data_IF_852193604304
#
_entry.id   IF_852193604304
#
_cell.length_a   1.000
_cell.length_b   1.000
_cell.length_c   1.000
_cell.angle_alpha   90.00
_cell.angle_beta   90.00
_cell.angle_gamma   90.00
#
_symmetry.space_group_name_H-M   'P 1'
#
loop_
_entity.id
_entity.type
_entity.pdbx_description
1 polymer ?
#
# COMPACT_ATOMS: atom_id res chain seq x y z
N UNK A 1 25.82 16.51 11.03
CA UNK A 1 25.53 16.47 9.63
C UNK A 1 23.92 16.50 9.48
N UNK A 2 22.99 17.66 9.40
CA UNK A 2 21.77 17.51 8.41
C UNK A 2 21.43 17.13 7.70
N UNK A 3 21.25 16.13 6.98
CA UNK A 3 20.18 15.63 5.86
C UNK A 3 19.29 15.71 5.79
N UNK A 4 18.42 16.69 5.40
CA UNK A 4 17.42 17.28 5.08
C UNK A 4 16.99 16.55 3.70
N UNK A 5 16.21 15.15 3.75
CA UNK A 5 15.44 14.53 2.70
C UNK A 5 13.92 14.87 2.82
N UNK A 6 13.33 15.98 2.27
CA UNK A 6 12.07 16.46 2.24
C UNK A 6 11.26 16.63 3.97
N UNK A 7 10.40 15.81 4.31
CA UNK A 7 9.75 15.91 5.69
C UNK A 7 10.69 14.86 6.62
N UNK A 8 12.11 13.92 6.10
CA UNK A 8 12.68 13.14 7.63
C UNK A 8 14.16 13.96 7.62
N UNK A 9 13.90 14.06 8.90
CA UNK A 9 15.52 14.16 9.35
C UNK A 9 16.11 13.44 10.32
N UNK A 10 17.71 12.91 9.84
CA UNK A 10 18.06 12.15 10.51
C UNK A 10 19.45 12.95 11.31
N UNK A 11 19.53 13.03 12.73
CA UNK A 11 20.72 13.16 13.67
C UNK A 11 21.91 12.15 13.87
N UNK A 12 22.98 12.62 12.50
CA UNK A 12 24.08 11.74 12.55
C UNK A 12 25.13 11.87 13.47
N UNK A 13 25.86 11.08 14.75
CA UNK A 13 26.85 11.53 15.22
C UNK A 13 27.84 10.54 14.62
N UNK A 14 29.02 11.27 14.58
CA UNK A 14 30.36 10.77 13.15
C UNK A 14 31.47 10.52 14.50
N UNK A 15 32.23 9.69 13.80
CA UNK A 15 33.40 9.55 14.43
C UNK A 15 34.20 9.34 12.57
N UNK A 16 34.88 10.39 12.29
CA UNK A 16 35.30 10.26 10.52
C UNK A 16 34.11 10.41 9.95
N UNK A 17 33.98 8.83 9.07
CA UNK A 17 33.44 8.91 8.71
C UNK A 17 31.66 7.68 8.56
N UNK A 18 32.20 7.15 10.16
CA UNK A 18 31.49 5.59 10.88
C UNK A 18 30.37 6.53 11.44
N UNK A 19 29.32 5.69 11.50
CA UNK A 19 28.07 6.98 12.34
C UNK A 19 27.95 5.84 13.56
N UNK A 20 27.95 6.39 14.78
CA UNK A 20 28.17 5.98 16.08
C UNK A 20 26.84 6.05 16.73
N UNK A 21 26.04 6.97 16.05
CA UNK A 21 24.40 7.00 16.32
C UNK A 21 23.63 7.51 15.53
N UNK A 22 22.29 7.66 15.43
CA UNK A 22 21.30 7.76 14.31
C UNK A 22 19.73 8.26 15.27
N UNK A 23 19.84 9.11 14.78
CA UNK A 23 18.39 9.42 16.07
C UNK A 23 17.63 9.99 14.40
N UNK A 24 16.32 9.55 13.96
CA UNK A 24 15.13 9.88 12.98
C UNK A 24 14.12 10.22 13.45
N UNK A 25 14.34 11.97 13.38
CA UNK A 25 13.11 12.84 13.89
C UNK A 25 11.93 13.01 12.47
N UNK A 26 11.19 11.95 13.09
CA UNK A 26 9.53 12.03 12.64
C UNK A 26 8.75 12.83 13.39
N UNK A 27 7.85 13.67 12.37
CA UNK A 27 6.58 14.15 12.68
C UNK A 27 6.36 15.32 12.08
N UNK A 28 7.45 15.84 11.02
CA UNK A 28 7.20 17.14 10.47
C UNK A 28 5.90 17.08 9.37
N UNK A 29 5.55 15.90 9.29
CA UNK A 29 4.20 15.53 8.21
C UNK A 29 2.85 15.37 9.05
N UNK A 30 3.03 15.20 10.18
CA UNK A 30 2.29 14.82 11.43
C UNK A 30 0.78 16.53 11.16
N UNK A 31 -0.66 15.34 10.49
CA UNK A 31 -1.86 15.88 10.39
C UNK A 31 -2.70 15.37 10.98
N UNK A 32 -2.51 14.55 12.41
CA UNK A 32 -3.63 14.27 13.21
C UNK A 32 -4.94 13.66 12.65
N UNK A 33 -4.28 12.78 11.63
CA UNK A 33 -5.86 11.90 10.55
C UNK A 33 -6.07 11.23 11.63
N UNK A 34 -5.74 10.48 12.87
CA UNK A 34 -6.74 9.71 13.70
C UNK A 34 -7.73 10.31 14.31
N UNK A 35 -7.23 11.52 14.90
CA UNK A 35 -8.12 12.40 15.56
C UNK A 35 -9.24 13.18 14.50
N UNK A 36 -8.79 13.68 13.45
CA UNK A 36 -9.96 13.62 12.35
C UNK A 36 -10.77 12.65 12.17
N UNK A 37 -10.43 10.97 12.06
CA UNK A 37 -11.50 10.42 11.91
C UNK A 37 -12.54 10.35 13.12
N UNK A 38 -11.91 10.42 14.00
CA UNK A 38 -13.29 10.43 15.43
C UNK A 38 -14.06 11.72 15.33
N UNK A 39 -14.00 12.49 14.60
CA UNK A 39 -14.56 13.58 14.55
C UNK A 39 -15.68 13.73 13.05
N UNK A 40 -15.56 12.57 12.21
CA UNK A 40 -15.96 12.65 10.28
C UNK A 40 -16.63 11.36 10.63
N UNK A 41 -17.75 11.20 9.84
CA UNK A 41 -18.04 10.04 9.59
C UNK A 41 -17.68 8.58 9.15
N UNK A 42 -17.60 7.48 9.08
CA UNK A 42 -16.47 6.72 7.97
C UNK A 42 -16.63 7.10 6.37
N UNK A 43 -17.76 6.92 5.62
CA UNK A 43 -17.15 7.47 4.92
C UNK A 43 -16.95 8.31 4.11
N UNK A 44 -16.75 9.68 5.26
CA UNK A 44 -16.39 10.80 5.04
C UNK A 44 -14.76 10.93 5.18
N UNK A 45 -14.02 9.80 5.79
CA UNK A 45 -12.33 9.42 6.09
C UNK A 45 -11.54 8.77 5.21
N UNK A 46 -12.20 8.00 4.15
CA UNK A 46 -12.53 7.31 3.09
C UNK A 46 -11.58 8.41 2.17
N UNK A 47 -11.43 9.38 1.67
CA UNK A 47 -10.20 10.47 0.80
C UNK A 47 -9.05 11.02 1.45
N UNK A 48 -9.19 10.55 3.01
CA UNK A 48 -8.61 10.66 3.90
C UNK A 48 -6.99 9.72 4.08
N UNK A 49 -7.74 8.44 3.85
CA UNK A 49 -6.99 7.32 3.84
C UNK A 49 -5.96 7.22 2.53
N UNK A 50 -6.04 8.17 1.09
CA UNK A 50 -5.29 8.20 0.20
C UNK A 50 -3.98 9.09 0.18
N UNK A 51 -4.18 9.63 1.40
CA UNK A 51 -2.99 10.77 2.09
C UNK A 51 -2.18 10.11 3.06
N UNK A 52 -2.05 8.80 2.90
CA UNK A 52 -1.58 7.84 3.88
C UNK A 52 -0.17 7.71 3.48
N UNK A 53 -0.33 6.69 2.81
CA UNK A 53 0.70 6.12 1.92
C UNK A 53 0.47 6.71 0.40
N UNK A 54 1.07 7.63 -0.01
CA UNK A 54 -0.09 8.14 -0.86
C UNK A 54 0.46 8.01 -2.53
N UNK A 55 1.51 6.65 -2.45
CA UNK A 55 2.13 6.00 -3.66
C UNK A 55 1.14 4.91 -4.02
N UNK A 56 0.32 4.09 -2.92
CA UNK A 56 -0.48 3.41 -3.09
C UNK A 56 -1.67 3.61 -2.46
N UNK A 57 -2.49 4.64 -2.90
CA UNK A 57 -3.90 4.86 -2.27
C UNK A 57 -5.03 4.25 -1.97
N UNK A 58 -5.17 3.05 -3.35
CA UNK A 58 -6.19 2.69 -3.35
C UNK A 58 -6.03 1.16 -2.69
N UNK A 59 -4.92 1.08 -1.99
CA UNK A 59 -4.42 0.01 -1.27
C UNK A 59 -5.08 0.09 0.43
N UNK A 60 -5.01 1.73 0.64
CA UNK A 60 -5.20 2.08 1.92
C UNK A 60 -6.73 2.55 1.91
N UNK A 61 -7.15 2.95 0.68
CA UNK A 61 -8.78 2.76 0.52
C UNK A 61 -9.69 1.65 1.36
N UNK A 62 -9.35 0.52 0.35
CA UNK A 62 -9.83 -1.15 1.24
C UNK A 62 -9.19 -1.73 2.03
N UNK A 63 -8.18 -1.49 2.70
CA UNK A 63 -8.27 -1.79 4.11
C UNK A 63 -8.47 -1.07 5.13
N UNK A 64 -9.20 0.20 5.10
CA UNK A 64 -10.10 0.92 5.57
C UNK A 64 -11.51 0.71 5.75
N UNK A 65 -12.09 0.26 4.08
CA UNK A 65 -13.23 -0.15 3.86
C UNK A 65 -13.56 -1.48 4.39
N UNK A 66 -12.43 -2.33 3.96
CA UNK A 66 -12.68 -4.04 4.44
C UNK A 66 -12.67 -3.70 6.53
N UNK A 67 -11.95 -2.76 6.95
CA UNK A 67 -12.22 -2.87 8.42
C UNK A 67 -13.83 -2.17 8.85
N UNK A 68 -13.61 -1.05 8.21
CA UNK A 68 -15.40 -0.85 8.79
C UNK A 68 -16.77 -1.97 7.97
N UNK A 69 -15.99 -2.62 6.68
CA UNK A 69 -17.28 -3.66 6.33
C UNK A 69 -17.35 -4.33 7.24
N UNK A 70 -16.19 -5.05 7.74
CA UNK A 70 -15.91 -6.49 8.69
C UNK A 70 -16.51 -5.65 10.22
N UNK A 71 -16.86 -4.63 10.49
CA UNK A 71 -17.67 -3.81 11.74
C UNK A 71 -18.75 -4.36 11.70
N UNK A 72 -19.48 -3.17 10.43
CA UNK A 72 -20.87 -3.42 9.77
C UNK A 72 -21.48 -4.99 9.86
N UNK A 73 -20.56 -6.49 9.59
CA UNK A 73 -20.86 -7.92 9.52
C UNK A 73 -21.14 -7.71 8.02
N UNK A 74 -20.68 -6.38 6.95
CA UNK A 74 -21.31 -6.66 5.26
C UNK A 74 -20.08 -7.52 4.27
N UNK A 75 -20.39 -8.50 3.76
CA UNK A 75 -20.16 -9.06 2.80
C UNK A 75 -20.07 -8.34 1.12
N UNK A 76 -19.04 -8.38 0.10
CA UNK A 76 -19.21 -7.41 -0.92
C UNK A 76 -19.51 -9.08 -2.03
N UNK A 77 -20.07 -8.23 -2.88
CA UNK A 77 -20.44 -9.12 -4.44
C UNK A 77 -19.17 -9.44 -4.71
N UNK A 78 -19.18 -10.86 -5.03
CA UNK A 78 -17.95 -11.30 -5.84
C UNK A 78 -17.38 -10.34 -7.05
N UNK A 79 -17.68 -10.08 -8.16
CA UNK A 79 -17.41 -8.94 -8.70
C UNK A 79 -16.64 -7.87 -8.03
N UNK A 80 -17.11 -7.05 -6.97
CA UNK A 80 -16.60 -6.40 -6.16
C UNK A 80 -15.77 -6.46 -5.21
N UNK A 81 -15.13 -7.41 -5.08
CA UNK A 81 -14.29 -8.20 -4.41
C UNK A 81 -13.49 -8.32 -5.58
N UNK A 82 -13.38 -8.73 -6.77
CA UNK A 82 -12.02 -9.48 -7.50
C UNK A 82 -12.18 -7.93 -8.14
N UNK A 83 -12.28 -6.69 -8.63
CA UNK A 83 -12.23 -5.33 -8.46
C UNK A 83 -11.21 -4.41 -7.67
N UNK A 84 -11.49 -5.19 -6.22
CA UNK A 84 -10.60 -4.43 -5.25
C UNK A 84 -9.69 -5.27 -5.04
N UNK A 85 -9.47 -6.86 -5.56
CA UNK A 85 -8.30 -7.40 -5.74
C UNK A 85 -6.86 -6.58 -6.76
N UNK A 86 -7.92 -6.57 -8.25
CA UNK A 86 -7.00 -5.83 -9.30
C UNK A 86 -6.78 -4.65 -8.59
N UNK A 87 -7.52 -3.66 -8.39
CA UNK A 87 -6.80 -2.50 -7.62
C UNK A 87 -5.58 -2.68 -6.60
N UNK A 88 -6.12 -3.61 -5.78
CA UNK A 88 -4.87 -3.91 -4.86
C UNK A 88 -3.26 -3.74 -5.15
N UNK A 89 -3.27 -5.08 -6.35
CA UNK A 89 -2.60 -5.01 -7.08
C UNK A 89 -1.74 -4.41 -8.33
N UNK A 90 -2.40 -3.70 -9.37
CA UNK A 90 -2.04 -2.61 -9.66
C UNK A 90 -1.13 -1.73 -8.60
N UNK A 91 -1.83 -1.01 -7.43
CA UNK A 91 -1.59 -0.28 -6.77
C UNK A 91 -0.11 -1.03 -5.79
N UNK A 92 0.08 -2.21 -5.90
CA UNK A 92 1.44 -2.34 -4.96
C UNK A 92 2.65 -2.89 -6.08
N UNK A 93 1.68 -2.93 -7.59
CA UNK A 93 2.75 -2.69 -8.52
C UNK A 93 3.72 -1.22 -8.69
N UNK A 94 2.25 -0.13 -9.02
CA UNK A 94 2.98 1.01 -8.63
C UNK A 94 3.54 1.73 -8.14
N UNK A 95 3.86 0.95 -6.41
CA UNK A 95 4.71 1.84 -5.09
C UNK A 95 5.86 0.81 -5.37
N UNK A 96 5.96 -0.40 -5.88
CA UNK A 96 7.22 -1.27 -6.32
C UNK A 96 7.89 -0.54 -7.00
N UNK A 97 7.67 -0.64 -8.41
CA UNK A 97 8.15 0.20 -9.70
C UNK A 97 8.50 1.60 -9.30
N UNK A 98 8.03 2.61 -8.55
CA UNK A 98 8.51 3.61 -7.86
C UNK A 98 9.83 3.33 -6.95
N UNK A 99 9.57 2.67 -5.82
CA UNK A 99 10.76 1.91 -5.01
C UNK A 99 11.93 1.93 -5.53
N UNK A 100 12.04 0.72 -6.25
CA UNK A 100 12.90 0.27 -7.20
C UNK A 100 13.85 1.16 -8.06
N UNK A 101 12.76 1.67 -8.66
CA UNK A 101 13.22 3.07 -9.38
C UNK A 101 14.23 4.00 -9.05
N UNK A 102 13.80 4.87 -7.68
CA UNK A 102 14.03 5.40 -6.80
C UNK A 102 15.50 5.35 -6.32
N UNK A 103 15.23 4.01 -5.35
CA UNK A 103 16.15 3.25 -5.04
C UNK A 103 17.39 3.41 -6.43
N UNK A 104 17.29 2.32 -7.22
CA UNK A 104 18.33 2.54 -8.34
C UNK A 104 19.04 4.09 -9.12
N UNK A 105 18.11 4.79 -8.40
CA UNK A 105 18.58 6.52 -8.91
C UNK A 105 19.67 6.59 -7.33
N UNK A 106 19.29 6.90 -5.99
CA UNK A 106 19.89 6.77 -5.01
C UNK A 106 21.34 6.42 -5.06
N UNK A 107 21.51 4.61 -5.35
CA UNK A 107 22.98 4.58 -5.86
C UNK A 107 23.48 5.19 -7.09
N UNK A 108 22.61 5.53 -8.15
CA UNK A 108 23.85 5.93 -8.88
C UNK A 108 23.15 5.63 -10.39
N UNK A 109 22.11 4.72 -10.54
CA UNK A 109 21.51 4.23 -11.68
C UNK A 109 20.44 5.54 -11.89
N UNK A 110 20.80 5.88 -12.69
CA UNK A 110 19.85 7.55 -13.08
C UNK A 110 18.66 6.97 -14.05
N UNK A 111 18.91 6.04 -15.13
CA UNK A 111 18.44 5.67 -16.48
C UNK A 111 17.46 4.68 -15.98
N UNK A 112 17.34 3.88 -14.93
CA UNK A 112 16.64 2.75 -14.52
C UNK A 112 15.19 3.29 -14.31
N UNK A 113 15.52 4.69 -13.21
CA UNK A 113 13.92 5.63 -13.12
C UNK A 113 13.34 6.37 -13.60
N UNK A 114 13.89 6.28 -14.96
CA UNK A 114 12.96 6.86 -16.22
C UNK A 114 12.19 5.62 -16.93
N UNK A 115 12.92 4.09 -17.09
CA UNK A 115 11.58 3.21 -17.39
C UNK A 115 11.18 2.85 -16.34
N UNK A 116 11.32 2.83 -14.82
CA UNK A 116 10.48 2.69 -13.83
C UNK A 116 9.14 3.23 -14.20
N UNK A 117 9.45 5.10 -14.43
CA UNK A 117 8.60 6.04 -14.32
C UNK A 117 7.79 6.06 -15.87
N UNK A 118 8.28 5.25 -16.45
CA UNK A 118 7.13 5.23 -18.04
C UNK A 118 6.26 3.87 -17.23
N UNK A 119 6.51 3.29 -17.12
CA UNK A 119 5.20 1.84 -16.64
C UNK A 119 4.76 2.16 -15.97
N UNK A 120 4.99 3.52 -14.67
CA UNK A 120 4.28 3.63 -13.87
C UNK A 120 3.56 4.81 -14.31
N UNK A 121 3.56 5.55 -15.18
CA UNK A 121 2.47 6.46 -16.21
C UNK A 121 1.36 5.78 -16.65
N UNK A 122 1.63 4.99 -17.02
CA UNK A 122 0.38 3.69 -17.86
C UNK A 122 -0.57 3.31 -17.12
N UNK A 123 -0.11 3.00 -15.42
CA UNK A 123 -1.19 2.44 -14.38
C UNK A 123 -1.72 3.79 -14.26
N UNK A 124 -1.18 5.08 -13.94
CA UNK A 124 -2.12 6.77 -13.66
C UNK A 124 -3.13 6.69 -14.60
N UNK A 125 -2.88 5.97 -16.04
CA UNK A 125 -3.57 6.55 -17.08
C UNK A 125 -4.71 5.50 -16.66
N UNK A 126 -4.66 4.12 -16.46
CA UNK A 126 -5.87 3.27 -15.52
C UNK A 126 -6.29 3.91 -14.68
N UNK A 127 -5.81 4.42 -13.85
CA UNK A 127 -6.62 5.43 -12.60
C UNK A 127 -7.04 6.44 -12.84
N UNK A 128 -6.88 7.34 -13.91
CA UNK A 128 -7.46 8.30 -14.92
C UNK A 128 -8.62 8.07 -15.31
N UNK A 129 -8.61 6.90 -16.07
CA UNK A 129 -9.82 6.43 -16.64
C UNK A 129 -10.79 5.96 -15.57
N UNK A 130 -10.52 5.37 -14.52
CA UNK A 130 -11.13 4.67 -13.96
C UNK A 130 -12.22 5.37 -12.47
N UNK A 131 -11.27 6.24 -12.44
CA UNK A 131 -11.77 7.16 -11.18
C UNK A 131 -11.98 8.86 -11.61
N UNK A 132 -11.37 9.42 -12.88
CA UNK A 132 -11.40 11.05 -13.12
C UNK A 132 -9.82 11.26 -12.20
N UNK A 133 -8.87 10.78 -11.35
CA UNK A 133 -7.74 11.04 -10.64
C UNK A 133 -6.68 10.42 -11.12
N UNK A 134 -5.64 11.15 -11.64
CA UNK A 134 -4.39 10.05 -11.12
C UNK A 134 -3.33 9.85 -10.37
N UNK A 135 -3.80 10.32 -9.31
CA UNK A 135 -3.05 10.16 -8.06
C UNK A 135 -4.13 9.91 -6.85
N UNK A 136 -4.61 10.52 -6.13
CA UNK A 136 -5.78 10.77 -5.00
C UNK A 136 -7.19 10.15 -5.52
N UNK A 137 -7.56 8.84 -5.56
CA UNK A 137 -8.28 8.42 -6.73
C UNK A 137 -9.88 7.92 -5.84
N UNK A 138 -9.77 7.71 -4.30
CA UNK A 138 -10.57 7.49 -3.46
C UNK A 138 -11.90 6.68 -4.62
N UNK A 139 -11.39 5.57 -5.32
CA UNK A 139 -12.23 4.66 -5.67
C UNK A 139 -12.97 3.64 -4.64
N UNK A 140 -12.78 3.26 -4.31
CA UNK A 140 -13.13 2.60 -3.06
C UNK A 140 -14.12 2.97 -2.08
N UNK A 141 -15.24 2.57 -2.05
CA UNK A 141 -16.33 3.09 -0.84
C UNK A 141 -16.80 2.03 -0.07
N UNK A 142 -17.38 2.44 1.02
CA UNK A 142 -17.87 1.51 2.10
C UNK A 142 -19.03 0.66 1.60
N UNK A 143 -19.10 -0.62 1.04
CA UNK A 143 -19.68 -1.88 0.84
C UNK A 143 -20.06 -1.66 -0.25
N UNK A 144 -18.80 -1.44 -1.20
CA UNK A 144 -19.08 -1.65 -2.92
C UNK A 144 -17.45 -0.26 -3.46
N UNK A 145 -17.49 -0.31 -4.87
CA UNK A 145 -17.13 0.39 -5.43
C UNK A 145 -17.51 2.06 -6.20
N UNK A 146 -16.88 2.91 -6.99
CA UNK A 146 -17.65 4.25 -7.30
C UNK A 146 -17.87 3.59 -8.86
N UNK A 147 -16.88 2.87 -9.36
CA UNK A 147 -17.59 2.52 -10.85
C UNK A 147 -17.20 0.90 -11.52
N UNK A 148 -17.38 0.17 -12.35
CA UNK A 148 -17.04 -0.50 -12.21
C UNK A 148 -15.92 -0.44 -13.69
N UNK A 149 -15.64 -1.25 -14.30
CA UNK A 149 -14.54 -1.59 -15.01
C UNK A 149 -14.99 -1.98 -16.06
N UNK A 150 -14.50 -1.44 -17.22
CA UNK A 150 -15.10 -1.96 -18.86
C UNK A 150 -14.14 -3.01 -19.07
N UNK A 151 -14.65 -3.84 -19.91
CA UNK A 151 -13.92 -4.94 -20.18
C UNK A 151 -12.83 -4.53 -21.32
N UNK A 152 -13.28 -3.50 -22.42
CA UNK A 152 -12.09 -2.96 -22.77
C UNK A 152 -10.88 -2.39 -22.36
N UNK A 153 -10.98 -1.91 -20.83
CA UNK A 153 -10.00 -1.25 -19.91
C UNK A 153 -8.84 -2.83 -19.31
N UNK A 154 -9.74 -4.03 -19.22
CA UNK A 154 -9.48 -4.80 -18.50
C UNK A 154 -8.27 -5.63 -19.62
N UNK A 155 -8.76 -5.76 -21.21
CA UNK A 155 -7.96 -6.34 -22.01
C UNK A 155 -7.01 -5.14 -22.27
N UNK A 156 -7.00 -4.10 -21.88
CA UNK A 156 -5.73 -2.97 -22.04
C UNK A 156 -4.55 -3.23 -20.59
N UNK A 157 -5.53 -3.49 -19.41
CA UNK A 157 -4.41 -3.81 -18.49
C UNK A 157 -3.65 -5.32 -19.03
N UNK A 158 -4.08 -6.33 -19.08
CA UNK A 158 -3.51 -7.45 -19.86
C UNK A 158 -2.15 -7.21 -20.29
N UNK A 159 -2.83 -6.49 -21.74
CA UNK A 159 -1.22 -5.87 -22.97
C UNK A 159 -0.54 -5.44 -22.01
N UNK A 160 -0.35 -4.44 -20.67
CA UNK A 160 0.47 -3.77 -19.62
C UNK A 160 1.07 -4.62 -19.16
N UNK A 161 0.20 -5.83 -18.74
CA UNK A 161 1.02 -7.10 -18.03
C UNK A 161 2.45 -7.81 -18.68
N UNK A 162 1.99 -7.98 -20.27
CA UNK A 162 2.52 -8.37 -21.01
C UNK A 162 4.19 -7.49 -20.94
N UNK A 163 3.95 -5.98 -21.40
CA UNK A 163 5.29 -4.83 -21.38
C UNK A 163 5.71 -4.88 -19.95
N UNK A 164 5.18 -4.59 -18.93
CA UNK A 164 5.51 -4.79 -17.90
C UNK A 164 6.57 -5.68 -17.31
N UNK A 165 5.97 -7.04 -17.78
CA UNK A 165 6.82 -8.45 -17.52
C UNK A 165 8.50 -8.00 -18.10
N UNK A 166 8.19 -7.10 -19.43
CA UNK A 166 9.67 -7.25 -20.11
C UNK A 166 10.39 -5.90 -19.58
N UNK A 167 10.38 -4.74 -19.14
CA UNK A 167 10.46 -3.43 -18.78
C UNK A 167 10.91 -4.15 -17.06
N UNK A 168 10.48 -5.06 -16.40
CA UNK A 168 11.19 -5.80 -15.01
C UNK A 168 12.61 -6.61 -15.48
N UNK A 169 12.56 -7.57 -16.83
CA UNK A 169 13.45 -8.15 -16.74
C UNK A 169 14.66 -7.31 -16.97
N UNK A 170 14.14 -6.31 -17.91
CA UNK A 170 15.37 -5.39 -18.52
C UNK A 170 15.83 -4.56 -17.54
N UNK A 171 15.03 -4.18 -16.49
CA UNK A 171 15.72 -3.11 -14.92
C UNK A 171 16.73 -4.49 -14.08
N UNK A 172 16.18 -5.39 -14.03
CA UNK A 172 17.21 -6.70 -13.38
C UNK A 172 18.00 -6.72 -13.84
N UNK A 173 18.10 -6.79 -15.65
CA UNK A 173 19.52 -6.82 -16.22
C UNK A 173 20.14 -5.92 -15.89
N UNK A 174 20.21 -4.57 -15.83
CA UNK A 174 20.44 -3.16 -15.45
C UNK A 174 21.05 -3.30 -14.40
N UNK A 175 20.48 -3.46 -13.29
CA UNK A 175 20.83 -3.53 -12.02
C UNK A 175 21.52 -4.86 -10.89
N UNK A 176 20.81 -6.08 -11.36
CA UNK A 176 21.59 -7.36 -10.77
C UNK A 176 22.76 -8.06 -11.44
N UNK A 177 23.35 -6.99 -12.66
CA UNK A 177 24.52 -7.07 -13.05
C UNK A 177 25.35 -6.29 -13.04
N UNK A 178 25.08 -5.19 -12.44
CA UNK A 178 25.99 -4.05 -12.26
C UNK A 178 26.86 -4.31 -10.79
N UNK A 179 28.44 -5.08 -10.79
CA UNK A 179 29.15 -4.89 -9.98
C UNK A 179 28.97 -3.91 -8.69
N UNK A 180 28.69 -2.25 -9.35
CA UNK A 180 29.13 -1.62 -8.00
C UNK A 180 27.48 -1.47 -7.41
N UNK A 181 26.39 -1.96 -8.13
CA UNK A 181 25.35 -1.59 -7.34
C UNK A 181 25.22 -2.83 -6.49
N UNK A 182 25.55 -3.95 -7.19
CA UNK A 182 26.00 -5.40 -5.65
C UNK A 182 26.84 -5.00 -4.67
N UNK A 183 28.26 -4.54 -5.12
CA UNK A 183 28.92 -4.28 -3.95
C UNK A 183 28.00 -2.75 -2.97
N UNK A 184 27.27 -1.73 -3.51
CA UNK A 184 27.11 -1.47 -2.79
C UNK A 184 25.65 -1.85 -1.76
N UNK A 185 25.35 -2.86 -1.99
CA UNK A 185 24.00 -3.25 -1.42
C UNK A 185 24.35 -4.82 -0.53
N UNK A 186 25.01 -5.42 -0.95
CA UNK A 186 25.43 -6.51 -0.65
C UNK A 186 26.14 -6.45 0.92
N UNK A 187 25.71 -7.41 1.76
CA UNK A 187 25.89 -6.99 3.71
C UNK A 187 25.70 -5.66 4.04
N UNK A 188 25.30 -4.95 3.38
CA UNK A 188 25.05 -3.65 4.13
C UNK A 188 23.19 -3.68 4.75
N UNK A 189 23.53 -3.00 6.01
CA UNK A 189 22.03 -3.09 6.20
C UNK A 189 21.42 -4.06 6.85
N UNK A 190 22.11 -5.53 7.55
CA UNK A 190 21.64 -6.48 7.43
C UNK A 190 20.23 -6.58 8.60
N UNK A 191 19.32 -7.28 8.65
CA UNK A 191 18.54 -7.27 9.48
C UNK A 191 17.98 -9.22 9.76
N UNK A 192 18.70 -9.56 11.14
CA UNK A 192 19.10 -10.80 11.39
C UNK A 192 17.00 -10.89 11.41
N UNK A 193 16.46 -12.46 11.19
CA UNK A 193 15.46 -13.00 11.78
C UNK A 193 15.02 -12.61 12.82
N UNK A 194 15.77 -12.35 13.82
CA UNK A 194 15.05 -12.33 15.34
C UNK A 194 14.81 -10.62 15.35
N UNK A 195 16.09 -9.68 14.84
CA UNK A 195 15.61 -8.65 15.23
C UNK A 195 14.64 -7.94 13.86
N UNK A 196 14.24 -8.28 13.21
CA UNK A 196 13.19 -7.94 12.31
C UNK A 196 11.73 -8.59 13.13
N UNK A 197 11.60 -9.83 13.78
CA UNK A 197 10.83 -9.95 14.40
C UNK A 197 10.75 -8.83 16.01
N UNK A 198 11.62 -8.62 16.85
CA UNK A 198 11.66 -7.72 17.71
C UNK A 198 10.68 -6.37 17.64
N UNK A 199 11.13 -5.65 16.43
CA UNK A 199 11.40 -4.46 15.91
C UNK A 199 9.65 -4.65 15.12
N UNK A 200 9.15 -5.45 15.04
CA UNK A 200 7.79 -5.86 14.35
C UNK A 200 7.73 -5.26 12.91
N UNK A 201 8.79 -5.49 12.46
CA UNK A 201 9.31 -5.36 11.09
C UNK A 201 8.17 -6.15 10.04
N UNK A 202 7.71 -5.47 8.95
CA UNK A 202 6.53 -6.67 8.02
C UNK A 202 6.77 -6.25 6.98
N UNK A 203 5.95 -6.63 5.70
CA UNK A 203 6.35 -6.66 4.54
C UNK A 203 7.25 -7.22 3.76
N UNK A 204 7.95 -6.63 2.81
CA UNK A 204 9.06 -7.13 1.61
C UNK A 204 10.31 -6.71 2.32
N UNK A 205 10.40 -6.10 3.35
CA UNK A 205 11.77 -5.78 4.71
C UNK A 205 11.34 -7.22 5.71
N UNK A 206 10.25 -7.64 6.35
CA UNK A 206 10.41 -9.29 6.88
C UNK A 206 10.64 -10.32 5.47
N UNK A 207 10.11 -9.91 4.66
CA UNK A 207 11.04 -11.42 3.55
C UNK A 207 11.95 -11.18 3.09
N UNK A 208 12.86 -9.83 3.06
CA UNK A 208 13.98 -10.03 3.08
C UNK A 208 14.99 -10.97 3.93
N UNK A 209 14.79 -10.64 5.32
CA UNK A 209 14.66 -11.23 6.63
C UNK A 209 14.83 -13.35 6.69
N UNK A 210 14.04 -13.88 5.41
CA UNK A 210 14.13 -15.15 5.34
C UNK A 210 12.73 -15.54 6.20
N UNK A 211 11.52 -14.36 6.33
CA UNK A 211 10.43 -14.70 7.49
C UNK A 211 9.86 -14.96 5.98
N UNK A 212 8.28 -16.44 5.87
CA UNK A 212 7.82 -16.36 4.86
C UNK A 212 6.27 -16.10 5.47
N UNK A 213 6.25 -14.63 5.70
CA UNK A 213 5.07 -14.00 6.56
C UNK A 213 4.25 -12.99 5.10
N UNK A 214 3.17 -13.51 4.71
CA UNK A 214 1.81 -12.57 3.50
C UNK A 214 0.65 -12.43 4.20
N UNK A 215 -0.23 -11.61 4.79
CA UNK A 215 -0.92 -11.85 5.32
C UNK A 215 -2.47 -12.28 4.24
N UNK A 216 -1.91 -12.35 2.72
CA UNK A 216 -2.70 -12.43 1.81
C UNK A 216 -3.11 -14.06 1.42
N UNK A 217 -1.88 -14.61 2.41
CA UNK A 217 -1.71 -16.20 2.09
C UNK A 217 -1.92 -16.80 3.62
N UNK A 218 -1.94 -15.94 4.74
CA UNK A 218 -2.07 -16.66 6.47
C UNK A 218 -3.72 -16.19 6.70
N UNK A 219 -3.96 -14.98 6.29
CA UNK A 219 -5.45 -14.69 7.18
C UNK A 219 -5.76 -13.97 5.31
N UNK A 220 -6.53 -14.83 4.41
CA UNK A 220 -7.51 -14.55 3.30
C UNK A 220 -8.11 -13.37 3.16
N UNK A 221 -8.26 -12.84 2.12
CA UNK A 221 -9.41 -11.31 2.59
C UNK A 221 -9.87 -11.35 0.92
N UNK A 222 -10.84 -10.89 0.59
CA UNK A 222 -11.41 -10.31 -0.64
C UNK A 222 -11.35 -11.95 -1.94
N UNK A 223 -11.03 -12.61 -1.40
CA UNK A 223 -11.48 -13.69 -2.46
C UNK A 223 -9.45 -14.34 -2.33
N UNK A 224 -8.20 -13.70 -2.04
CA UNK A 224 -7.06 -13.95 -2.41
C UNK A 224 -6.52 -15.73 -2.23
N UNK A 225 -7.90 -16.25 -1.71
CA UNK A 225 -7.50 -17.59 -1.75
C UNK A 225 -7.63 -18.27 -2.80
N UNK A 226 -8.45 -17.73 -4.06
CA UNK A 226 -8.73 -18.30 -5.25
C UNK A 226 -7.55 -18.02 -6.53
N UNK A 227 -6.37 -17.28 -5.93
CA UNK A 227 -5.09 -16.83 -6.64
C UNK A 227 -4.20 -17.48 -6.29
N UNK A 228 -3.62 -17.89 -7.38
CA UNK A 228 -2.42 -18.83 -7.05
C UNK A 228 -0.62 -17.67 -7.48
N UNK A 229 -0.26 -17.53 -6.06
CA UNK A 229 1.21 -16.55 -6.32
C UNK A 229 1.83 -16.94 -5.09
N UNK A 230 3.11 -16.74 -5.47
CA UNK A 230 4.02 -17.57 -4.28
C UNK A 230 4.64 -15.97 -3.49
N UNK A 231 5.01 -16.35 -2.25
CA UNK A 231 5.27 -15.29 -1.42
C UNK A 231 7.38 -15.06 -1.63
N UNK A 232 7.92 -14.57 -2.34
CA UNK A 232 9.02 -14.50 -2.47
C UNK A 232 9.55 -14.31 -1.12
N UNK A 233 11.14 -14.75 -0.88
CA UNK A 233 11.97 -14.64 0.41
C UNK A 233 13.32 -14.53 0.57
N UNK A 234 13.85 -13.44 1.22
CA UNK A 234 15.32 -13.30 0.93
C UNK A 234 16.27 -14.53 1.98
N UNK A 235 17.41 -14.46 1.89
CA UNK A 235 18.14 -15.36 3.17
C UNK A 235 18.92 -14.27 3.69
N UNK A 236 19.67 -13.14 3.12
CA UNK A 236 20.67 -12.88 3.86
C UNK A 236 20.30 -11.42 4.94
N UNK A 237 18.83 -10.96 4.59
CA UNK A 237 18.47 -9.88 4.97
C UNK A 237 19.03 -8.22 5.27
N UNK A 238 19.97 -8.61 4.10
CA UNK A 238 20.58 -7.14 3.35
C UNK A 238 20.08 -5.88 2.78
N UNK A 239 20.24 -5.00 2.18
CA UNK A 239 19.83 -4.32 1.01
C UNK A 239 19.22 -4.77 -0.32
N UNK A 240 20.22 -5.60 -0.67
CA UNK A 240 20.22 -6.28 -1.95
C UNK A 240 18.80 -7.21 -1.93
N UNK A 241 18.94 -8.10 -0.64
CA UNK A 241 17.87 -8.86 -0.73
C UNK A 241 16.09 -8.02 -0.57
N UNK A 242 16.18 -7.30 0.13
CA UNK A 242 14.87 -6.25 0.09
C UNK A 242 14.59 -5.36 -1.44
N UNK A 243 15.57 -5.46 -2.35
CA UNK A 243 15.45 -5.31 -3.61
C UNK A 243 15.38 -6.47 -4.53
N UNK A 244 15.61 -7.49 -4.24
CA UNK A 244 15.21 -8.82 -5.12
C UNK A 244 14.17 -8.99 -4.81
N UNK A 245 13.30 -9.01 -3.57
CA UNK A 245 12.51 -9.33 -3.03
C UNK A 245 11.14 -8.38 -3.73
N UNK A 246 11.37 -7.11 -3.72
CA UNK A 246 9.88 -6.20 -4.45
C UNK A 246 10.17 -6.74 -5.70
N UNK A 247 10.81 -6.71 -6.91
CA UNK A 247 10.81 -7.39 -7.87
C UNK A 247 10.39 -8.52 -8.13
N UNK A 248 10.69 -9.80 -7.41
CA UNK A 248 10.12 -10.78 -7.45
C UNK A 248 8.43 -10.79 -7.46
N UNK A 249 8.01 -9.93 -6.26
CA UNK A 249 6.68 -9.75 -5.67
C UNK A 249 5.91 -8.22 -6.75
N UNK A 250 6.31 -7.81 -7.77
CA UNK A 250 5.83 -7.02 -9.00
C UNK A 250 5.47 -8.18 -9.41
N UNK A 251 6.41 -9.04 -9.94
CA UNK A 251 5.61 -10.56 -10.95
C UNK A 251 4.32 -11.07 -10.65
N UNK A 252 4.69 -11.27 -9.16
CA UNK A 252 3.82 -12.22 -8.03
C UNK A 252 2.13 -11.25 -8.86
N UNK A 253 2.55 -10.19 -8.86
CA UNK A 253 1.45 -8.85 -8.65
C UNK A 253 0.73 -9.37 -9.97
N UNK A 254 1.78 -9.03 -11.40
CA UNK A 254 1.26 -9.68 -12.51
C UNK A 254 0.45 -10.53 -12.70
N UNK A 255 1.05 -11.68 -12.00
CA UNK A 255 0.49 -12.89 -12.05
C UNK A 255 -0.83 -13.11 -11.23
N UNK A 256 -1.05 -12.14 -10.47
CA UNK A 256 -2.41 -11.70 -9.68
C UNK A 256 -3.36 -11.27 -10.92
N UNK A 257 -2.92 -10.32 -11.14
CA UNK A 257 -4.21 -9.68 -12.18
C UNK A 257 -4.24 -10.34 -13.19
N UNK A 258 -3.66 -10.82 -14.16
CA UNK A 258 -3.89 -11.71 -15.05
C UNK A 258 -4.76 -12.87 -14.91
N UNK A 259 -4.83 -13.71 -13.31
CA UNK A 259 -5.70 -14.57 -13.06
C UNK A 259 -7.09 -14.00 -12.47
N UNK A 260 -7.30 -12.59 -11.96
CA UNK A 260 -8.23 -11.91 -11.75
C UNK A 260 -9.08 -11.72 -12.63
N UNK A 261 -8.64 -11.31 -14.03
CA UNK A 261 -8.79 -10.49 -15.38
C UNK A 261 -9.26 -11.66 -15.86
N UNK A 262 -9.23 -13.10 -16.14
CA UNK A 262 -9.25 -14.21 -16.53
C UNK A 262 -10.80 -15.14 -15.47
N UNK A 263 -10.90 -14.80 -14.48
CA UNK A 263 -11.86 -15.54 -13.74
C UNK A 263 -12.75 -14.27 -13.28
N UNK A 264 -13.19 -13.22 -13.80
CA UNK A 264 -13.73 -12.30 -13.20
C UNK A 264 -15.02 -12.30 -13.32
N UNK A 265 -15.97 -12.29 -12.16
CA UNK A 265 -17.39 -12.95 -12.28
C UNK A 265 -17.85 -11.24 -12.66
N UNK A 266 -19.17 -11.69 -13.28
CA UNK A 266 -20.28 -11.04 -13.83
C UNK A 266 -21.06 -10.85 -12.16
N UNK A 267 -21.87 -9.48 -12.65
CA UNK A 267 -22.70 -9.17 -11.11
C UNK A 267 -22.15 -7.74 -10.77
N UNK A 268 -23.00 -7.23 -9.64
CA UNK A 268 -23.06 -6.09 -9.24
C UNK A 268 -21.60 -6.13 -8.82
N UNK A 269 -21.23 -4.41 -8.15
CA UNK A 269 -20.27 -4.16 -7.82
C UNK A 269 -20.44 -3.75 -6.56
N UNK A 270 -21.81 -3.17 -6.10
CA UNK A 270 -21.95 -2.66 -5.21
C UNK A 270 -23.26 -3.42 -4.35
N UNK A 271 -23.26 -3.39 -3.01
CA UNK A 271 -24.20 -4.23 -2.70
C UNK A 271 -25.20 -3.65 -2.17
N UNK A 272 -26.84 -4.09 -2.56
CA UNK A 272 -27.86 -3.88 -2.93
C UNK A 272 -28.84 -3.85 -1.77
N UNK A 273 -29.43 -2.94 -2.08
CA UNK A 273 -30.64 -2.45 -0.78
C UNK A 273 -30.15 -2.75 0.87
N UNK A 274 -28.62 -2.67 1.09
CA UNK A 274 -28.53 -2.25 2.18
C UNK A 274 -28.53 -0.76 2.93
N UNK A 275 -29.07 -0.99 4.08
CA UNK A 275 -29.02 0.47 4.76
C UNK A 275 -27.86 1.31 5.14
N UNK A 276 -27.50 1.98 4.22
CA UNK A 276 -26.19 2.84 4.47
C UNK A 276 -25.31 2.81 3.08
N UNK A 277 -25.74 2.01 1.68
CA UNK A 277 -25.25 2.36 0.56
C UNK A 277 -25.47 3.23 -0.21
N UNK A 278 -24.87 4.15 -1.01
CA UNK A 278 -25.87 4.92 -2.30
C UNK A 278 -26.21 4.41 -2.91
N UNK A 279 -27.87 4.93 -2.97
CA UNK A 279 -28.63 4.20 -4.04
C UNK A 279 -27.69 4.55 -5.62
N UNK A 280 -28.65 3.78 -6.82
CA UNK A 280 -27.69 4.10 -8.23
C UNK A 280 -28.83 5.80 -8.20
N UNK A 281 -27.83 6.50 -8.98
CA UNK A 281 -27.88 7.78 -8.98
C UNK A 281 -29.69 8.27 -10.02
N UNK A 282 -29.88 7.52 -10.89
CA UNK A 282 -30.99 7.48 -11.78
C UNK A 282 -32.31 7.22 -11.03
N UNK A 283 -32.07 6.16 -9.98
CA UNK A 283 -33.31 5.83 -8.91
C UNK A 283 -33.54 7.26 -7.95
N UNK A 284 -32.33 7.60 -7.76
CA UNK A 284 -32.24 9.12 -6.47
C UNK A 284 -32.88 10.13 -6.93
N UNK A 285 -33.28 10.29 -8.97
CA UNK A 285 -33.44 11.51 -9.35
C UNK A 285 -35.68 11.12 -9.63
N UNK A 286 -35.35 9.75 -9.71
CA UNK A 286 -36.80 9.57 -10.03
C UNK A 286 -37.97 8.95 -8.50
N UNK A 287 -37.13 8.28 -7.80
CA UNK A 287 -37.84 7.88 -7.06
C UNK A 287 -37.55 8.57 -5.39
N UNK A 288 -38.76 9.26 -4.75
CA UNK A 288 -39.15 9.58 -3.41
C UNK A 288 -37.85 9.04 -2.36
N UNK A 289 -38.05 7.62 -2.24
CA UNK A 289 -37.34 6.72 -1.12
C UNK A 289 -35.96 6.49 -1.53
N UNK A 290 -35.58 6.47 -2.67
CA UNK A 290 -34.29 6.44 -2.96
C UNK A 290 -33.41 8.47 -2.92
N UNK A 291 -33.91 9.33 -3.26
CA UNK A 291 -33.65 10.66 -2.68
C UNK A 291 -33.74 10.53 -0.94
N UNK A 292 -34.52 10.14 -0.42
CA UNK A 292 -34.60 10.45 1.24
C UNK A 292 -33.15 9.32 1.90
N UNK A 293 -33.41 8.16 1.19
CA UNK A 293 -31.94 7.32 1.01
C UNK A 293 -30.46 7.91 1.21
N UNK A 294 -30.32 8.79 -0.05
CA UNK A 294 -29.35 9.21 -0.73
C UNK A 294 -29.28 10.44 0.73
N UNK A 295 -30.25 11.05 1.15
CA UNK A 295 -29.49 12.47 1.78
C UNK A 295 -29.70 11.87 3.36
N UNK A 296 -30.14 10.67 3.69
CA UNK A 296 -29.41 10.15 5.09
C UNK A 296 -28.36 9.71 5.27
N UNK A 297 -28.28 8.87 4.19
CA UNK A 297 -26.73 7.91 3.80
C UNK A 297 -25.54 9.57 4.14
N UNK A 298 -25.49 10.06 3.29
CA UNK A 298 -24.72 11.35 3.00
C UNK A 298 -24.69 12.43 4.52
N UNK A 299 -25.97 12.74 5.19
CA UNK A 299 -26.09 13.28 6.32
C UNK A 299 -25.44 12.88 7.50
N UNK A 300 -25.93 11.60 7.61
CA UNK A 300 -25.71 10.70 9.31
C UNK A 300 -24.75 9.83 8.81
N UNK A 301 -23.90 9.22 8.06
CA UNK A 301 -23.34 8.53 7.21
C UNK A 301 -24.02 6.80 7.72
N UNK A 302 -23.17 5.92 7.66
CA UNK A 302 -23.67 4.62 7.84
C UNK A 302 -23.19 4.16 9.41
N UNK A 303 -24.43 4.23 9.43
CA UNK A 303 -25.04 3.33 11.48
C UNK A 303 -24.48 2.08 11.96
N UNK A 304 -23.08 2.12 12.33
CA UNK A 304 -22.39 1.45 12.80
C UNK A 304 -22.49 0.50 13.82
N UNK A 305 -22.24 -0.64 14.45
CA UNK A 305 -22.87 -1.23 15.50
C UNK A 305 -21.67 -0.89 16.56
N UNK A 306 -22.22 -0.80 18.17
CA UNK A 306 -21.06 -0.87 18.82
C UNK A 306 -20.42 -1.89 19.04
N UNK A 307 -19.29 -2.02 18.95
CA UNK A 307 -18.29 -3.10 18.93
C UNK A 307 -16.38 -2.28 19.13
N UNK A 308 -16.11 -3.34 18.54
CA UNK A 308 -14.51 -2.95 18.41
C UNK A 308 -13.64 -3.66 16.99
N UNK A 309 -13.26 -3.39 15.90
CA UNK A 309 -12.65 -4.21 15.35
C UNK A 309 -11.24 -4.33 14.93
N UNK A 310 -10.44 -5.02 14.24
CA UNK A 310 -9.31 -4.86 13.93
C UNK A 310 -9.20 -5.27 12.41
N UNK A 311 -8.91 -5.07 11.63
CA UNK A 311 -8.37 -5.32 10.30
C UNK A 311 -7.30 -4.98 9.42
N UNK A 312 -6.41 -6.17 9.43
CA UNK A 312 -4.86 -6.26 8.73
C UNK A 312 -5.24 -6.13 7.65
N UNK A 313 -4.37 -5.51 6.26
CA UNK A 313 -3.96 -5.88 4.86
C UNK A 313 -2.76 -5.38 4.22
N UNK A 314 -2.22 -6.90 3.36
CA UNK A 314 -0.47 -6.31 3.11
C UNK A 314 -0.79 -5.53 2.16
N UNK A 315 0.03 -4.17 2.51
CA UNK A 315 0.33 -3.28 1.48
C UNK A 315 1.72 -3.19 0.68
N UNK A 316 1.77 -2.45 0.01
CA UNK A 316 2.96 -2.62 -0.51
C UNK A 316 4.22 -2.64 0.41
N UNK A 317 4.23 -1.40 1.43
CA UNK A 317 4.79 -1.26 2.17
C UNK A 317 4.68 -2.29 3.64
N UNK A 318 4.14 -3.36 3.47
CA UNK A 318 3.92 -4.05 4.48
C UNK A 318 2.03 -4.22 5.51
N UNK A 319 2.30 -4.38 6.58
CA UNK A 319 1.20 -4.70 7.21
C UNK A 319 0.55 -3.54 7.73
N UNK A 320 -0.56 -3.00 6.93
CA UNK A 320 -1.52 -1.76 6.94
C UNK A 320 -2.41 -2.55 7.96
N UNK A 321 -2.88 -1.87 9.23
CA UNK A 321 -3.85 -2.12 10.12
C UNK A 321 -4.84 -0.95 10.59
N UNK A 322 -5.80 -1.17 10.60
CA UNK A 322 -7.06 -0.13 11.16
C UNK A 322 -7.51 -1.00 12.18
N UNK A 323 -7.72 -0.17 13.54
CA UNK A 323 -8.46 -0.79 14.82
C UNK A 323 -9.22 0.45 14.56
N UNK A 324 -10.66 -0.21 14.72
CA UNK A 324 -11.65 0.91 15.15
C UNK A 324 -12.81 0.97 15.90
N UNK A 325 -13.38 1.41 16.99
CA UNK A 325 -13.86 1.17 17.93
C UNK A 325 -15.18 1.98 17.56
N UNK A 326 -16.66 1.96 17.90
CA UNK A 326 -17.59 1.98 17.69
C UNK A 326 -18.46 1.95 19.03
N UNK A 327 -18.97 3.02 19.32
CA UNK A 327 -20.18 3.34 19.95
C UNK A 327 -21.47 3.17 19.89
N UNK A 328 -21.56 2.74 18.63
CA UNK A 328 -23.09 3.07 18.00
C UNK A 328 -23.23 4.34 17.12
N UNK A 329 -23.43 4.20 15.91
CA UNK A 329 -24.08 6.15 15.55
C UNK A 329 -23.13 6.03 14.40
N UNK A 330 -22.93 7.12 13.40
CA UNK A 330 -22.20 7.33 12.26
C UNK A 330 -20.68 7.85 12.44
N UNK A 331 -20.02 7.93 13.69
CA UNK A 331 -19.02 8.61 14.22
C UNK A 331 -18.11 7.69 14.69
N UNK A 332 -16.69 6.93 14.21
CA UNK A 332 -15.99 6.21 14.79
C UNK A 332 -15.80 7.08 16.57
N UNK A 333 -15.45 5.97 17.55
CA UNK A 333 -15.62 6.70 19.36
C UNK A 333 -13.61 6.56 19.24
N UNK A 334 -13.07 5.79 18.39
CA UNK A 334 -11.43 5.85 18.43
C UNK A 334 -11.68 5.22 17.00
N UNK A 335 -10.39 5.97 15.97
CA UNK A 335 -9.68 5.48 15.04
C UNK A 335 -8.85 4.67 15.34
N UNK A 336 -7.54 4.07 15.12
CA UNK A 336 -6.04 3.86 15.08
C UNK A 336 -5.45 3.26 14.03
N UNK A 337 -4.41 3.91 13.55
CA UNK A 337 -3.85 3.14 12.84
C UNK A 337 -2.28 2.08 12.69
N UNK A 338 -2.02 1.26 12.86
CA UNK A 338 -0.94 0.41 12.63
C UNK A 338 -0.39 0.63 10.83
N UNK A 339 0.76 1.67 11.14
CA UNK A 339 1.59 2.21 9.95
C UNK A 339 2.79 1.28 9.69
N UNK A 340 2.91 0.40 8.41
CA UNK A 340 3.87 -0.71 8.58
C UNK A 340 5.50 0.56 8.56
N UNK A 341 5.22 1.56 7.70
CA UNK A 341 6.66 2.41 7.35
C UNK A 341 6.88 3.06 8.93
N UNK A 342 6.23 3.51 9.40
CA UNK A 342 6.56 3.96 10.90
C UNK A 342 7.34 2.59 11.99
N UNK A 343 6.83 1.33 11.82
CA UNK A 343 7.39 0.39 12.19
C UNK A 343 8.51 -0.33 11.78
N UNK A 344 8.71 -0.36 10.24
CA UNK A 344 10.16 -0.48 9.76
C UNK A 344 11.15 0.69 10.02
N UNK A 345 10.72 1.89 9.86
CA UNK A 345 11.49 3.27 10.50
C UNK A 345 12.56 2.76 11.46
N UNK A 346 11.52 2.48 12.51
CA UNK A 346 11.90 2.44 13.91
C UNK A 346 13.22 1.89 14.13
N UNK A 347 14.15 1.03 13.66
CA UNK A 347 15.01 -0.13 13.63
C UNK A 347 16.31 0.70 13.58
N UNK A 348 16.23 1.81 12.33
CA UNK A 348 17.29 2.53 11.60
C UNK A 348 17.99 3.09 13.05
N UNK A 349 17.92 3.57 13.93
CA UNK A 349 19.05 3.96 15.32
C UNK A 349 19.99 2.82 15.35
N UNK A 350 19.69 1.25 15.36
CA UNK A 350 20.67 0.39 15.79
C UNK A 350 21.15 -0.10 13.99
N UNK A 351 20.63 0.01 13.06
CA UNK A 351 21.29 -0.69 11.78
C UNK A 351 22.13 -0.03 11.24
N UNK A 352 21.85 1.79 11.30
CA UNK A 352 22.63 2.81 10.73
C UNK A 352 24.23 2.75 11.65
N UNK A 353 24.20 2.04 12.60
CA UNK A 353 25.36 1.82 13.69
C UNK A 353 26.10 0.84 13.00
N UNK A 354 27.77 1.36 13.01
CA UNK A 354 28.96 0.81 12.38
C UNK A 354 28.85 0.97 11.34
N UNK A 355 27.87 1.55 10.41
CA UNK A 355 27.87 2.13 8.55
C UNK A 355 28.40 3.38 8.32
N UNK A 356 28.66 3.62 7.24
CA UNK A 356 29.24 4.59 6.47
C UNK A 356 28.51 6.07 6.06
N UNK A 357 28.99 6.93 6.07
CA UNK A 357 27.88 8.32 6.12
C UNK A 357 27.50 7.61 4.45
N UNK A 358 28.22 7.36 3.69
CA UNK A 358 28.08 6.79 2.04
C UNK A 358 26.61 5.59 1.60
N UNK A 359 26.52 4.92 2.92
CA UNK A 359 25.50 3.75 3.17
C UNK A 359 24.09 4.60 3.29
N UNK A 360 23.87 5.18 4.30
CA UNK A 360 22.87 5.95 4.60
C UNK A 360 21.96 6.13 3.70
N UNK A 361 22.16 6.45 1.98
CA UNK A 361 21.04 6.22 0.90
C UNK A 361 20.31 4.95 0.74
N UNK A 362 21.90 3.96 0.78
CA UNK A 362 21.41 2.73 0.40
C UNK A 362 20.35 2.00 1.56
N UNK A 363 20.75 2.12 2.94
CA UNK A 363 19.91 1.39 4.21
C UNK A 363 18.70 2.20 3.81
N UNK A 364 18.53 3.56 3.93
CA UNK A 364 17.28 4.03 3.39
C UNK A 364 16.67 4.12 2.79
N UNK A 365 16.53 3.89 1.34
CA UNK A 365 16.09 3.80 -0.02
C UNK A 365 15.34 2.22 -0.12
N UNK A 366 15.98 1.42 0.40
CA UNK A 366 15.48 -0.21 0.77
C UNK A 366 14.85 -0.37 1.61
N UNK A 367 14.15 0.41 2.56
CA UNK A 367 13.18 0.10 3.74
C UNK A 367 11.74 0.73 2.65
N UNK A 368 11.78 1.61 1.75
CA UNK A 368 10.92 2.36 0.63
C UNK A 368 9.66 2.37 1.82
N UNK A 369 9.87 3.49 2.78
CA UNK A 369 8.76 3.82 3.99
C UNK A 369 8.33 5.05 3.06
N UNK A 370 7.06 5.64 3.83
CA UNK A 370 6.15 6.83 3.19
C UNK A 370 6.34 7.53 4.35
N UNK A 371 6.71 9.06 4.17
CA UNK A 371 6.35 10.02 5.59
C UNK A 371 4.79 10.18 5.86
N UNK A 372 4.04 10.00 5.29
CA UNK A 372 2.71 10.69 5.15
C UNK A 372 1.88 9.60 6.07
N UNK A 373 2.71 8.33 5.57
CA UNK A 373 1.79 7.05 6.49
C UNK A 373 2.69 7.14 7.91
N UNK A 374 4.25 7.32 8.07
CA UNK A 374 4.94 7.17 9.18
C UNK A 374 4.29 8.13 10.15
N UNK A 375 4.21 9.45 9.81
CA UNK A 375 3.57 10.53 10.72
C UNK A 375 1.87 10.93 11.43
N UNK A 376 1.47 10.03 10.03
CA UNK A 376 -0.44 10.35 10.27
C UNK A 376 -1.08 11.46 10.64
#
# INVERSE_FOLDING_TARGET
>A
MYKRQGVLRLVLELDGEEIISCDPVVGHLHRGMEKIGETIQYNQFVPYTDRFDYLAPLSNNIAYACAVEKLLGWELPPRGQALRVLALELSRFSSHILGVGVYGMDVGAMTVFLYCYEEREKIHNFYEQLTGARFTSSYTRIGGQTRDVPNEMLKEVLVFCDEAAKTLDETEALLLKNKIFIDRLQGVGVISREKALSWGITGANLRASGIKRDLRKLTPYLGYENYEFDVPVGEHGDCYDRFTVRIEEMRQSLRIIRQVIETMPDGPINMVDTKGTLPEKKKVLTDMESLIRQFMTTTMGVNAPAGQVYFAAENPKGELGFFLDSKGGGLPNRLRMRSPSFCNLSILPELMKGHLVSDVPAILGSFDFVMGECDR
#
